data_IF_875426128678
#
_entry.id   IF_875426128678
#
_cell.length_a   1.000
_cell.length_b   1.000
_cell.length_c   1.000
_cell.angle_alpha   90.00
_cell.angle_beta   90.00
_cell.angle_gamma   90.00
#
_symmetry.space_group_name_H-M   'P 1'
#
loop_
_entity.id
_entity.type
_entity.pdbx_description
1 polymer ?
#
# COMPACT_ATOMS: atom_id res chain seq x y z
N UNK A 1 -27.92 5.72 1.09
CA UNK A 1 -27.76 5.06 -0.16
C UNK A 1 -27.90 5.11 -1.41
N UNK A 2 -26.72 5.67 -1.99
CA UNK A 2 -27.08 5.71 -3.79
C UNK A 2 -27.15 4.71 -4.53
N UNK A 3 -28.56 4.21 -5.07
CA UNK A 3 -28.49 3.05 -5.26
C UNK A 3 -27.60 2.82 -6.75
N UNK A 4 -27.96 4.09 -7.80
CA UNK A 4 -27.48 4.00 -9.11
C UNK A 4 -26.49 4.56 -9.14
N UNK A 5 -25.49 4.96 -8.53
CA UNK A 5 -23.97 5.05 -8.59
C UNK A 5 -22.84 4.23 -8.26
N UNK A 6 -21.91 4.29 -8.93
CA UNK A 6 -20.91 3.21 -9.17
C UNK A 6 -19.64 4.12 -8.85
N UNK A 7 -19.29 4.23 -7.43
CA UNK A 7 -18.06 4.57 -6.62
C UNK A 7 -16.88 3.79 -7.51
N UNK A 8 -16.02 4.83 -8.28
CA UNK A 8 -14.90 3.80 -9.05
C UNK A 8 -13.76 4.33 -7.74
N UNK A 9 -13.39 3.11 -8.13
CA UNK A 9 -12.11 2.76 -7.04
C UNK A 9 -10.34 3.05 -7.94
N UNK A 10 -10.45 4.37 -7.79
CA UNK A 10 -8.78 4.48 -8.31
C UNK A 10 -7.90 3.97 -7.81
N UNK A 11 -7.78 2.81 -7.01
CA UNK A 11 -6.48 2.08 -6.90
C UNK A 11 -6.41 0.72 -6.68
N UNK A 12 -7.58 0.41 -7.38
CA UNK A 12 -8.57 -0.60 -8.30
C UNK A 12 -7.23 -0.26 -10.13
N UNK A 13 -7.52 0.65 -10.76
CA UNK A 13 -7.28 0.74 -11.74
C UNK A 13 -5.74 1.23 -11.69
N UNK A 14 -5.24 1.56 -10.63
CA UNK A 14 -3.83 1.87 -10.84
C UNK A 14 -2.84 0.54 -10.35
N UNK A 15 -3.81 -0.41 -9.47
CA UNK A 15 -3.11 -1.89 -8.98
C UNK A 15 -3.46 -2.71 -10.54
N UNK A 16 -3.94 -3.00 -11.57
CA UNK A 16 -4.37 -3.38 -12.85
C UNK A 16 -3.04 -3.12 -13.83
N UNK A 17 -3.01 -1.86 -13.97
CA UNK A 17 -1.74 -0.95 -14.60
C UNK A 17 0.03 -1.86 -14.27
N UNK A 18 0.02 -1.86 -12.87
CA UNK A 18 0.99 -2.02 -12.40
C UNK A 18 1.50 -3.67 -12.50
N UNK A 19 0.30 -4.29 -12.55
CA UNK A 19 0.02 -5.87 -12.18
C UNK A 19 0.45 -6.04 -13.82
N UNK A 20 0.15 -4.78 -15.00
CA UNK A 20 0.75 -5.69 -16.59
C UNK A 20 1.83 -5.16 -16.87
N UNK A 21 2.86 -4.21 -15.93
CA UNK A 21 4.03 -3.85 -16.04
C UNK A 21 5.12 -4.47 -15.59
N UNK A 22 4.52 -5.23 -14.32
CA UNK A 22 5.99 -6.00 -13.81
C UNK A 22 5.56 -7.42 -13.91
N UNK A 23 7.03 -7.87 -14.56
CA UNK A 23 6.96 -9.50 -14.95
C UNK A 23 7.15 -10.22 -13.79
N UNK A 24 6.00 -11.57 -13.62
CA UNK A 24 5.98 -12.60 -12.89
C UNK A 24 7.52 -12.90 -12.23
N UNK A 25 8.16 -12.78 -11.08
CA UNK A 25 9.49 -12.72 -11.03
C UNK A 25 9.76 -14.08 -9.75
N UNK A 26 9.01 -15.15 -9.58
CA UNK A 26 8.97 -15.87 -8.25
C UNK A 26 10.78 -15.88 -7.44
N UNK A 27 11.54 -15.57 -7.93
CA UNK A 27 13.05 -15.89 -7.55
C UNK A 27 13.21 -14.27 -6.52
N UNK A 28 12.58 -13.50 -6.05
CA UNK A 28 12.72 -12.78 -5.38
C UNK A 28 11.66 -12.67 -3.78
N UNK A 29 12.91 -12.99 -2.90
CA UNK A 29 11.71 -12.98 -1.54
C UNK A 29 10.87 -11.80 -1.47
N UNK A 30 10.22 -12.01 -1.09
CA UNK A 30 8.72 -10.49 -1.23
C UNK A 30 8.80 -9.71 -0.05
N UNK A 31 9.84 -9.17 0.48
CA UNK A 31 9.56 -8.12 1.79
C UNK A 31 9.19 -7.17 1.22
N UNK A 32 8.03 -6.73 1.98
CA UNK A 32 7.38 -5.47 2.09
C UNK A 32 8.21 -4.22 3.19
N UNK A 33 8.86 -2.95 2.45
CA UNK A 33 9.45 -2.57 3.72
C UNK A 33 8.85 -1.14 3.23
N UNK A 34 8.25 -0.36 4.56
CA UNK A 34 7.66 0.46 4.70
C UNK A 34 8.55 1.64 5.52
N UNK A 35 8.26 3.19 4.81
CA UNK A 35 9.41 4.23 5.27
C UNK A 35 8.25 5.46 5.42
N UNK A 36 8.27 6.41 5.93
CA UNK A 36 8.22 7.70 6.09
C UNK A 36 9.18 8.88 6.63
N UNK A 37 8.89 9.98 6.03
CA UNK A 37 9.29 11.02 6.54
C UNK A 37 8.83 11.65 7.95
N UNK A 38 7.44 11.65 8.11
CA UNK A 38 6.59 12.08 9.01
C UNK A 38 6.93 11.15 10.53
N UNK A 39 5.80 11.40 11.17
CA UNK A 39 5.54 10.43 12.48
C UNK A 39 5.29 9.26 12.09
N UNK A 40 6.72 8.64 12.71
CA UNK A 40 6.69 6.92 12.38
C UNK A 40 5.59 5.93 13.06
N UNK A 41 5.06 6.61 14.71
CA UNK A 41 4.04 5.76 15.31
C UNK A 41 2.82 6.03 14.88
N UNK A 42 2.62 7.32 14.20
CA UNK A 42 1.06 7.93 13.89
C UNK A 42 0.88 6.73 12.71
N UNK A 43 1.78 6.93 12.00
CA UNK A 43 1.42 6.14 10.58
C UNK A 43 1.69 4.63 10.84
N UNK A 44 2.62 4.26 11.77
CA UNK A 44 2.40 2.67 12.00
C UNK A 44 0.92 2.25 12.60
N UNK A 45 0.56 3.37 13.66
CA UNK A 45 -1.16 3.00 14.45
C UNK A 45 -1.91 3.05 13.03
N UNK A 46 -2.02 3.75 11.82
CA UNK A 46 -2.72 3.87 10.97
C UNK A 46 -2.99 2.91 9.93
N UNK A 47 -1.88 2.57 9.54
CA UNK A 47 -1.46 1.04 8.78
C UNK A 47 -2.06 -0.10 9.77
N UNK A 48 -2.02 -0.35 11.06
CA UNK A 48 -2.65 -1.13 11.82
C UNK A 48 -3.92 -1.57 12.02
N UNK A 49 -5.16 -0.08 11.96
CA UNK A 49 -6.15 -0.08 11.31
C UNK A 49 -7.09 -0.16 9.88
N UNK A 50 -5.45 -0.55 9.21
CA UNK A 50 -6.17 -0.89 8.15
C UNK A 50 -5.92 -2.44 7.92
N UNK A 51 -5.51 -2.84 9.08
CA UNK A 51 -5.11 -4.16 9.20
C UNK A 51 -3.64 -4.53 8.08
N UNK A 52 -2.60 -3.51 7.99
CA UNK A 52 -1.39 -3.48 7.47
C UNK A 52 -0.26 -4.09 9.24
N UNK A 53 -0.01 -4.84 9.19
CA UNK A 53 1.27 -4.88 10.40
C UNK A 53 2.48 -5.19 10.03
N UNK A 54 2.73 -4.01 9.83
CA UNK A 54 4.63 -4.14 9.28
C UNK A 54 5.39 -3.18 10.00
N UNK A 55 6.58 -2.89 10.30
CA UNK A 55 7.07 -2.30 10.55
C UNK A 55 7.36 -0.91 9.76
N UNK A 56 7.65 0.41 10.22
CA UNK A 56 7.43 1.73 9.59
C UNK A 56 8.66 1.86 9.93
N UNK A 57 9.88 2.27 9.23
CA UNK A 57 10.72 3.29 9.43
C UNK A 57 11.11 4.80 9.26
N UNK A 58 11.69 5.39 9.75
CA UNK A 58 12.35 7.07 9.01
C UNK A 58 12.83 6.80 7.68
N UNK A 59 12.27 7.71 7.48
CA UNK A 59 13.19 8.05 6.22
C UNK A 59 14.50 8.83 6.30
N UNK A 60 15.79 8.27 6.21
CA UNK A 60 16.82 8.87 6.52
C UNK A 60 17.64 9.13 5.33
N UNK A 61 18.15 10.07 4.72
CA UNK A 61 18.84 10.47 3.56
C UNK A 61 20.63 10.15 3.81
#
# INVERSE_FOLDING_TARGET
MFKNVKFLDPAENVANDVKNLIRDNDLQQNVLRIFTSGDVNLFKKNLQMMGIDNEVSFLTT
#
